data_IF_142296597566
#
_entry.id   IF_142296597566
#
_cell.length_a   1.000
_cell.length_b   1.000
_cell.length_c   1.000
_cell.angle_alpha   90.00
_cell.angle_beta   90.00
_cell.angle_gamma   90.00
#
_symmetry.space_group_name_H-M   'P 1'
#
loop_
_entity.id
_entity.type
_entity.pdbx_description
1 polymer ?
#
# COMPACT_ATOMS: atom_id res chain seq x y z
N UNK A 1 -10.33 13.60 -9.53
CA UNK A 1 -9.57 13.37 -8.01
C UNK A 1 -9.38 14.60 -7.70
N UNK A 2 -7.74 15.06 -8.03
CA UNK A 2 -7.22 15.92 -7.28
C UNK A 2 -7.82 17.30 -7.16
N UNK A 3 -9.04 17.99 -7.82
CA UNK A 3 -10.09 18.76 -7.17
C UNK A 3 -10.81 18.69 -5.74
N UNK A 4 -10.94 17.55 -5.55
CA UNK A 4 -11.39 16.90 -4.25
C UNK A 4 -11.01 16.61 -3.33
N UNK A 5 -9.45 16.35 -3.52
CA UNK A 5 -8.32 15.94 -2.89
C UNK A 5 -7.43 16.63 -2.75
N UNK A 6 -7.12 18.07 -2.76
CA UNK A 6 -5.68 18.83 -3.14
C UNK A 6 -4.66 18.08 -2.00
N UNK A 7 -5.13 17.54 -1.17
CA UNK A 7 -3.72 17.27 0.34
C UNK A 7 -3.22 16.37 -0.70
N UNK A 8 -3.45 15.20 -1.43
CA UNK A 8 -2.94 13.86 -2.19
C UNK A 8 -1.61 14.78 -3.17
N UNK A 9 -1.59 15.62 -3.76
CA UNK A 9 -0.43 16.83 -4.27
C UNK A 9 0.65 16.71 -4.02
N UNK A 10 0.37 17.49 -2.19
CA UNK A 10 1.12 18.43 -1.39
C UNK A 10 1.59 17.23 -0.12
N UNK A 11 0.75 15.82 -0.26
CA UNK A 11 1.14 15.10 1.14
C UNK A 11 2.54 13.69 0.26
N UNK A 12 2.51 13.84 -0.97
CA UNK A 12 2.81 12.28 -1.23
C UNK A 12 4.14 12.64 -2.05
N UNK A 13 4.71 13.66 -2.58
CA UNK A 13 6.06 14.07 -2.96
C UNK A 13 6.83 14.35 -1.07
N UNK A 14 6.48 14.78 -0.34
CA UNK A 14 6.89 15.22 0.85
C UNK A 14 6.76 13.64 1.78
N UNK A 15 6.10 13.22 1.77
CA UNK A 15 6.33 11.49 2.46
C UNK A 15 6.29 10.72 1.83
N UNK A 16 6.54 10.21 0.62
CA UNK A 16 7.13 9.24 -0.24
C UNK A 16 8.33 9.45 -0.58
N UNK A 17 8.60 10.75 -1.48
CA UNK A 17 9.89 10.83 -1.71
C UNK A 17 10.65 12.31 -1.70
N UNK A 18 10.73 12.78 -0.09
CA UNK A 18 11.62 13.79 0.22
C UNK A 18 13.01 14.11 -0.44
N UNK A 19 13.45 13.10 -1.05
CA UNK A 19 15.12 13.28 -1.65
C UNK A 19 14.69 13.89 -3.06
N UNK A 20 13.65 13.31 -3.50
CA UNK A 20 13.91 14.04 -4.98
C UNK A 20 13.68 15.41 -5.22
N UNK A 21 13.76 16.02 -6.23
CA UNK A 21 13.51 17.76 -6.62
C UNK A 21 12.31 17.22 -6.64
N UNK A 22 11.24 18.38 -5.93
CA UNK A 22 9.69 18.25 -6.73
C UNK A 22 9.80 18.87 -8.02
N UNK A 23 9.33 18.13 -9.41
CA UNK A 23 8.77 19.24 -10.22
C UNK A 23 7.57 18.94 -10.69
N UNK A 24 6.81 20.03 -10.08
CA UNK A 24 5.40 20.12 -10.20
C UNK A 24 4.94 20.00 -11.57
N UNK A 25 5.70 20.76 -12.76
CA UNK A 25 4.81 20.50 -14.32
C UNK A 25 4.96 19.12 -14.70
N UNK A 26 5.83 18.31 -14.25
CA UNK A 26 5.36 16.75 -13.97
C UNK A 26 4.63 15.54 -13.63
N UNK A 27 3.55 16.77 -12.64
CA UNK A 27 2.69 16.03 -11.94
C UNK A 27 0.74 16.61 -12.68
N UNK A 28 0.25 14.81 -12.90
CA UNK A 28 -1.31 15.51 -12.80
C UNK A 28 -2.06 16.40 -11.76
N UNK A 29 -1.36 17.22 -11.29
CA UNK A 29 -2.32 17.88 -10.10
C UNK A 29 -2.17 18.97 -10.66
N UNK A 30 -3.56 19.92 -10.48
CA UNK A 30 -3.71 21.40 -10.71
C UNK A 30 -2.81 22.62 -10.21
N UNK A 31 -1.99 23.87 -11.17
CA UNK A 31 -1.57 24.62 -10.63
C UNK A 31 -1.76 24.53 -9.34
N UNK A 32 -2.77 25.36 -8.89
CA UNK A 32 -3.22 25.45 -7.54
C UNK A 32 -2.72 25.02 -6.53
N UNK A 33 -2.79 23.38 -6.50
CA UNK A 33 -2.30 22.64 -5.84
C UNK A 33 -0.40 22.88 -5.12
N UNK A 34 0.31 23.62 -6.26
CA UNK A 34 1.66 23.90 -6.00
C UNK A 34 1.99 25.25 -5.42
N UNK A 35 0.92 26.04 -6.26
CA UNK A 35 0.99 27.54 -5.63
C UNK A 35 0.73 28.52 -4.44
N UNK A 36 -0.31 27.49 -3.71
CA UNK A 36 -0.96 27.76 -2.08
C UNK A 36 -0.13 27.17 -1.19
N UNK A 37 0.23 28.10 0.13
CA UNK A 37 0.84 27.16 1.06
C UNK A 37 2.20 27.99 1.32
N UNK A 38 3.07 27.80 2.27
CA UNK A 38 4.35 27.87 2.57
C UNK A 38 5.02 26.86 1.48
N UNK A 39 6.38 27.09 0.83
CA UNK A 39 7.49 26.16 0.41
C UNK A 39 7.37 24.84 1.23
N UNK A 40 7.19 23.77 0.16
CA UNK A 40 7.25 22.38 0.88
C UNK A 40 8.58 22.03 1.26
N UNK A 41 9.84 21.97 0.48
CA UNK A 41 10.81 22.25 1.15
C UNK A 41 11.96 23.00 0.90
N UNK A 42 12.49 23.51 2.13
CA UNK A 42 13.59 24.47 2.10
C UNK A 42 14.95 23.55 3.13
N UNK A 43 16.21 23.46 2.01
CA UNK A 43 17.04 22.86 1.99
C UNK A 43 17.06 21.29 2.35
N UNK A 44 16.29 20.87 2.14
CA UNK A 44 15.78 19.30 2.56
C UNK A 44 15.22 19.18 3.74
N UNK A 45 14.45 19.98 4.18
CA UNK A 45 13.45 19.98 5.44
C UNK A 45 12.30 20.67 4.82
N UNK A 46 11.62 19.73 5.26
CA UNK A 46 9.98 19.90 5.39
C UNK A 46 9.44 21.32 6.14
N UNK A 47 9.09 22.47 6.34
CA UNK A 47 9.13 23.65 6.96
C UNK A 47 7.66 24.21 6.85
N UNK A 48 6.84 23.69 6.16
CA UNK A 48 4.78 23.52 6.41
C UNK A 48 4.57 22.40 7.26
N UNK A 49 4.36 23.28 8.70
CA UNK A 49 4.17 22.47 10.04
C UNK A 49 2.40 22.37 9.84
N UNK A 50 1.78 22.63 9.00
CA UNK A 50 0.34 22.00 8.86
C UNK A 50 0.29 21.10 7.82
N UNK A 51 0.97 20.94 6.58
CA UNK A 51 1.27 20.07 5.96
C UNK A 51 1.97 18.14 6.67
N UNK A 52 2.79 18.73 7.86
CA UNK A 52 3.30 17.69 8.76
C UNK A 52 2.39 17.26 8.85
N UNK A 53 1.00 17.70 9.94
CA UNK A 53 0.11 17.28 10.57
C UNK A 53 -0.82 16.67 9.52
N UNK A 54 -0.88 17.32 8.57
CA UNK A 54 -1.97 16.24 7.54
C UNK A 54 -0.81 14.82 7.21
N UNK A 55 0.65 15.09 6.83
CA UNK A 55 0.98 13.59 6.90
C UNK A 55 0.75 12.60 7.87
N UNK A 56 0.68 13.46 8.89
CA UNK A 56 0.54 12.69 10.33
C UNK A 56 -0.75 11.94 10.48
N UNK A 57 -1.71 12.77 10.23
CA UNK A 57 -3.34 12.53 9.71
C UNK A 57 -4.03 11.18 9.02
N UNK A 58 -2.79 11.22 7.98
CA UNK A 58 -3.09 10.32 6.96
C UNK A 58 -1.91 9.25 7.28
N UNK A 59 -0.86 9.24 7.77
CA UNK A 59 -0.80 8.15 8.24
C UNK A 59 -1.39 7.35 9.20
N UNK A 60 -1.93 8.18 10.28
CA UNK A 60 -2.94 7.24 11.33
C UNK A 60 -3.97 6.96 10.63
N UNK A 61 -4.76 7.55 9.61
CA UNK A 61 -5.79 7.10 8.80
C UNK A 61 -5.73 5.43 8.22
N UNK A 62 -4.36 5.76 7.85
CA UNK A 62 -3.82 4.23 7.23
C UNK A 62 -3.75 3.08 8.07
N UNK A 63 -3.23 3.77 9.69
CA UNK A 63 -2.99 2.65 10.00
C UNK A 63 -4.91 2.20 10.94
N UNK A 64 -5.45 3.24 10.94
CA UNK A 64 -6.93 3.32 12.05
C UNK A 64 -7.50 2.18 11.12
N UNK A 65 -7.06 2.03 9.71
CA UNK A 65 -7.86 0.99 8.81
C UNK A 65 -7.22 -0.31 8.34
N UNK A 66 -6.32 -0.85 9.46
CA UNK A 66 -5.49 -1.96 9.02
C UNK A 66 -6.57 -3.07 8.90
N UNK A 67 -6.97 -3.34 10.03
CA UNK A 67 -7.91 -4.19 10.46
C UNK A 67 -9.05 -4.72 9.14
N UNK A 68 -9.63 -3.27 8.62
CA UNK A 68 -10.62 -3.89 7.85
C UNK A 68 -10.44 -3.44 6.81
N UNK A 69 -9.13 -3.19 6.19
CA UNK A 69 -8.20 -3.46 4.65
C UNK A 69 -7.96 -5.44 5.09
N UNK A 70 -7.32 -5.89 6.28
CA UNK A 70 -7.34 -7.15 6.61
C UNK A 70 -8.51 -8.07 5.90
N UNK A 71 -9.54 -7.78 6.67
CA UNK A 71 -11.14 -8.35 6.86
C UNK A 71 -11.39 -8.63 5.65
N UNK A 72 -11.46 -7.39 4.77
CA UNK A 72 -11.70 -7.36 2.80
C UNK A 72 -10.63 -8.37 2.71
N UNK A 73 -9.49 -8.00 2.39
CA UNK A 73 -8.36 -9.55 2.27
C UNK A 73 -9.13 -10.99 2.00
N UNK A 74 -9.58 -10.99 3.36
CA UNK A 74 -9.35 -12.45 3.85
C UNK A 74 -10.88 -12.79 3.39
N UNK A 75 -12.14 -11.53 3.12
CA UNK A 75 -12.94 -12.44 2.29
C UNK A 75 -13.07 -12.65 1.12
N UNK A 76 -12.34 -11.94 0.20
CA UNK A 76 -11.59 -12.27 -0.68
C UNK A 76 -10.55 -13.26 -1.17
N UNK A 77 -10.03 -13.60 -0.35
CA UNK A 77 -9.21 -14.85 -0.39
C UNK A 77 -7.42 -14.48 -0.58
N UNK A 78 -7.41 -13.19 -0.59
CA UNK A 78 -5.83 -12.46 -0.56
C UNK A 78 -5.12 -12.71 0.63
N UNK A 79 -4.58 -13.89 0.59
CA UNK A 79 -3.62 -14.31 1.87
C UNK A 79 -2.54 -14.84 1.48
N UNK A 80 -1.54 -14.09 0.15
CA UNK A 80 -0.56 -14.55 -0.71
C UNK A 80 -0.31 -12.79 -0.83
N UNK A 81 1.71 -12.86 -0.53
CA UNK A 81 2.23 -11.79 -0.56
C UNK A 81 3.89 -11.95 -1.04
N UNK A 82 4.08 -10.94 -1.80
CA UNK A 82 5.66 -11.40 -2.17
C UNK A 82 6.86 -10.83 -1.51
N UNK A 83 7.66 -11.26 -1.26
CA UNK A 83 8.88 -10.98 -0.62
C UNK A 83 9.49 -9.30 -1.25
N UNK A 84 9.62 -8.39 -1.04
CA UNK A 84 10.39 -7.46 -1.66
C UNK A 84 11.42 -7.75 -2.20
N UNK A 85 11.89 -6.51 -3.13
CA UNK A 85 13.23 -7.82 -3.58
C UNK A 85 13.21 -9.03 -4.63
N UNK A 86 12.48 -9.41 -4.14
CA UNK A 86 12.19 -11.18 -5.15
C UNK A 86 10.74 -11.19 -6.02
N UNK A 87 9.94 -10.63 -5.53
CA UNK A 87 8.57 -10.12 -6.65
C UNK A 87 7.75 -9.64 -6.56
N UNK A 88 6.69 -9.41 -7.29
CA UNK A 88 5.05 -9.08 -6.55
C UNK A 88 4.25 -9.79 -6.71
N UNK A 89 3.01 -9.53 -5.98
CA UNK A 89 1.88 -11.02 -6.44
C UNK A 89 0.85 -9.41 -6.76
N UNK A 90 0.27 -9.86 -7.84
CA UNK A 90 -1.16 -8.83 -8.41
C UNK A 90 -2.39 -9.59 -8.56
N UNK A 91 -3.07 -8.82 -7.72
CA UNK A 91 -4.73 -9.69 -7.77
C UNK A 91 -5.20 -8.18 -8.52
N UNK A 92 -6.53 -9.75 -8.87
CA UNK A 92 -7.48 -9.02 -9.93
C UNK A 92 -8.89 -9.31 -9.20
N UNK A 93 -9.60 -9.02 -8.30
CA UNK A 93 -10.74 -9.42 -7.54
C UNK A 93 -11.73 -8.97 -8.62
N UNK A 94 -13.10 -9.93 -8.65
CA UNK A 94 -14.20 -9.41 -9.03
C UNK A 94 -14.51 -8.22 -8.28
N UNK A 95 -14.96 -7.12 -9.02
CA UNK A 95 -15.45 -5.77 -8.50
C UNK A 95 -16.87 -6.02 -7.59
N UNK A 96 -18.07 -6.37 -8.20
CA UNK A 96 -18.76 -6.88 -7.35
C UNK A 96 -18.57 -7.55 -5.84
N UNK A 97 -17.66 -8.39 -5.76
CA UNK A 97 -17.38 -9.53 -4.69
C UNK A 97 -16.28 -8.71 -3.89
N UNK A 98 -16.02 -7.27 -4.39
CA UNK A 98 -15.05 -6.55 -3.83
C UNK A 98 -15.81 -5.44 -3.19
N UNK A 99 -16.89 -4.64 -3.55
CA UNK A 99 -17.82 -3.69 -3.36
C UNK A 99 -18.83 -4.45 -2.31
N UNK A 100 -19.13 -5.87 -2.16
CA UNK A 100 -19.82 -6.59 -0.76
C UNK A 100 -19.15 -6.70 -0.22
N UNK A 101 -17.57 -7.20 0.19
CA UNK A 101 -16.81 -7.00 0.77
C UNK A 101 -16.96 -6.01 1.81
N UNK A 102 -16.39 -5.05 0.67
CA UNK A 102 -16.19 -3.50 1.83
C UNK A 102 -17.90 -3.05 2.41
N UNK A 103 -19.11 -3.20 1.80
CA UNK A 103 -20.21 -3.05 2.26
C UNK A 103 -20.27 -3.87 3.96
N UNK A 104 -19.88 -5.14 3.77
CA UNK A 104 -20.57 -6.54 5.05
C UNK A 104 -19.06 -5.90 5.91
N UNK A 105 -18.26 -5.62 5.75
CA UNK A 105 -16.82 -5.37 6.97
C UNK A 105 -17.43 -4.01 7.65
N UNK A 106 -17.86 -2.70 6.94
CA UNK A 106 -18.50 -1.63 7.64
C UNK A 106 -19.62 -2.09 8.45
N UNK A 107 -20.30 -2.97 7.85
CA UNK A 107 -21.67 -3.20 8.86
C UNK A 107 -21.11 -4.40 10.05
N UNK A 108 -20.33 -4.97 10.23
CA UNK A 108 -19.82 -5.73 11.46
C UNK A 108 -19.31 -4.76 12.21
N UNK A 109 -20.18 -4.30 13.05
CA UNK A 109 -19.50 -3.55 14.69
C UNK A 109 -18.36 -4.18 15.28
N UNK A 110 -18.24 -5.29 15.34
CA UNK A 110 -17.16 -6.25 15.95
C UNK A 110 -16.92 -7.57 15.88
N UNK A 111 -15.64 -7.59 15.28
CA UNK A 111 -14.99 -8.58 14.04
C UNK A 111 -14.15 -9.13 15.00
N UNK A 112 -13.72 -10.03 15.87
CA UNK A 112 -12.48 -10.78 17.01
C UNK A 112 -11.55 -10.97 15.40
N UNK A 113 -10.46 -10.70 15.50
CA UNK A 113 -9.45 -10.35 14.56
C UNK A 113 -8.55 -11.65 14.99
N UNK A 114 -8.25 -12.67 14.04
CA UNK A 114 -7.74 -13.65 14.25
C UNK A 114 -6.35 -13.74 13.10
N UNK A 115 -5.47 -13.25 13.27
CA UNK A 115 -4.10 -13.17 12.34
C UNK A 115 -4.12 -14.15 11.61
N UNK A 116 -4.52 -14.55 10.77
CA UNK A 116 -3.93 -15.90 9.90
C UNK A 116 -3.03 -15.01 9.39
N UNK A 117 -1.55 -16.25 9.18
CA UNK A 117 -0.34 -14.85 8.99
C UNK A 117 -0.42 -15.22 7.34
N UNK A 118 0.30 -14.30 6.62
CA UNK A 118 0.51 -14.60 5.19
C UNK A 118 1.23 -14.93 4.27
N UNK A 119 1.04 -16.20 3.87
CA UNK A 119 1.81 -17.03 2.81
C UNK A 119 3.03 -16.22 2.09
N UNK A 120 4.40 -16.39 1.49
CA UNK A 120 5.03 -15.58 1.00
C UNK A 120 5.41 -16.55 -0.40
N UNK A 121 4.85 -15.69 -1.60
CA UNK A 121 4.96 -16.71 -2.89
C UNK A 121 6.72 -15.78 -3.41
N UNK A 122 7.48 -16.84 -3.25
CA UNK A 122 9.19 -16.29 -3.69
C UNK A 122 9.30 -16.87 -4.92
N UNK A 123 10.24 -16.37 -5.74
CA UNK A 123 10.70 -17.46 -6.50
C UNK A 123 12.42 -17.92 -6.29
N UNK A 124 12.74 -19.16 -6.38
CA UNK A 124 14.09 -19.38 -6.38
C UNK A 124 14.34 -20.11 -5.24
N UNK A 125 15.04 -21.45 -5.35
CA UNK A 125 15.04 -22.35 -3.99
C UNK A 125 16.12 -21.98 -2.95
N UNK A 126 16.44 -21.00 -3.20
CA UNK A 126 17.69 -20.73 -1.84
C UNK A 126 16.92 -20.02 -1.02
N UNK A 127 15.75 -18.80 -2.10
CA UNK A 127 15.02 -17.37 -0.78
C UNK A 127 13.80 -18.47 -0.05
N UNK A 128 13.16 -19.51 -0.97
CA UNK A 128 12.27 -20.39 -0.54
C UNK A 128 12.65 -21.22 0.64
N UNK A 129 14.03 -21.98 0.57
CA UNK A 129 14.37 -22.76 1.74
C UNK A 129 15.07 -21.85 3.04
N UNK A 130 15.44 -20.80 2.82
CA UNK A 130 16.15 -19.76 3.96
C UNK A 130 14.63 -19.21 5.06
N UNK A 131 13.72 -18.58 4.03
CA UNK A 131 12.40 -18.16 4.92
C UNK A 131 11.60 -19.65 5.19
N UNK A 132 11.48 -20.57 4.51
CA UNK A 132 10.87 -21.78 5.19
C UNK A 132 11.80 -22.63 6.14
N UNK A 133 13.21 -22.05 6.48
CA UNK A 133 13.88 -22.44 7.51
C UNK A 133 13.54 -21.11 8.95
N UNK A 134 13.36 -20.16 8.55
CA UNK A 134 13.27 -19.19 9.60
C UNK A 134 11.44 -19.43 9.86
N UNK A 135 10.62 -20.57 9.62
CA UNK A 135 9.23 -20.57 9.92
C UNK A 135 8.10 -20.02 8.99
N UNK A 136 8.46 -18.99 8.12
CA UNK A 136 7.87 -18.26 7.35
C UNK A 136 6.89 -19.50 6.67
N UNK A 137 5.65 -19.32 6.30
CA UNK A 137 4.30 -20.06 4.99
C UNK A 137 4.89 -19.26 3.95
N UNK A 138 5.95 -20.29 3.13
CA UNK A 138 6.42 -19.98 1.86
C UNK A 138 5.63 -20.94 0.70
N UNK A 139 5.67 -20.40 -0.51
CA UNK A 139 5.59 -21.26 -2.05
C UNK A 139 5.95 -20.58 -3.14
N UNK A 140 6.14 -21.49 -4.22
CA UNK A 140 6.85 -21.07 -5.26
C UNK A 140 5.65 -21.42 -6.58
N UNK A 141 4.76 -22.25 -6.08
CA UNK A 141 4.04 -22.83 -6.98
C UNK A 141 3.09 -21.95 -7.75
N UNK A 142 2.24 -22.70 -9.28
CA UNK A 142 1.63 -21.57 -9.13
C UNK A 142 0.12 -21.17 -9.41
N UNK A 143 0.11 -20.25 -9.55
CA UNK A 143 -1.19 -19.61 -8.28
C UNK A 143 -2.29 -19.32 -9.64
N UNK A 144 -3.59 -19.80 -9.03
CA UNK A 144 -4.49 -19.66 -9.64
C UNK A 144 -5.41 -18.27 -9.69
N UNK A 145 -5.85 -17.63 -8.20
CA UNK A 145 -6.02 -16.32 -8.30
C UNK A 145 -5.56 -15.21 -7.95
N UNK A 146 -4.44 -15.31 -8.06
CA UNK A 146 -3.47 -13.91 -8.31
C UNK A 146 -1.87 -14.33 -9.65
N UNK A 147 -1.33 -13.08 -10.27
CA UNK A 147 -0.06 -13.36 -10.77
C UNK A 147 1.19 -13.25 -9.91
N UNK A 148 1.61 -14.11 -10.23
CA UNK A 148 3.17 -13.71 -9.66
C UNK A 148 4.20 -13.27 -10.40
N UNK A 149 5.10 -12.06 -10.54
CA UNK A 149 5.80 -11.89 -11.62
C UNK A 149 7.21 -11.53 -10.43
N UNK A 150 8.04 -12.74 -10.73
CA UNK A 150 9.55 -12.38 -10.34
C UNK A 150 10.24 -11.49 -10.88
N UNK A 151 11.09 -10.48 -9.49
CA UNK A 151 12.19 -9.83 -9.89
C UNK A 151 13.65 -10.17 -10.47
N UNK A 152 13.79 -11.46 -10.07
CA UNK A 152 15.07 -12.03 -10.93
C UNK A 152 14.60 -13.23 -11.99
N UNK A 153 15.22 -13.33 -13.48
CA UNK A 153 15.10 -13.73 -14.04
C UNK A 153 14.88 -15.30 -14.10
N UNK A 154 14.13 -16.51 -14.08
CA UNK A 154 13.95 -17.48 -13.82
C UNK A 154 15.12 -18.42 -14.33
#
# INVERSE_FOLDING_TARGET
>A
IYERRPLVCRIYPMEINPHIPLRPENKGCPPESWEQGPDLIVSDRLVDTELLSLIEQSRQADRDEIVTKQLICQKLGIRTTALKGNGFVAYLPDMNAFAAAIEQVTEEDDVCFESSGSEFHVAGQSALSTLRNEGAQVTDRQPESYLFIPLQAA
#
